data_IF_658600464729
#
_entry.id   IF_658600464729
#
_cell.length_a   1.000
_cell.length_b   1.000
_cell.length_c   1.000
_cell.angle_alpha   90.00
_cell.angle_beta   90.00
_cell.angle_gamma   90.00
#
_symmetry.space_group_name_H-M   'P 1'
#
loop_
_entity.id
_entity.type
_entity.pdbx_description
1 polymer ?
#
# COMPACT_ATOMS: atom_id res chain seq x y z
N UNK A 1 3.46 2.42 16.61
CA UNK A 1 3.18 0.85 16.78
C UNK A 1 3.99 0.03 16.80
N UNK A 2 3.33 -1.21 16.52
CA UNK A 2 4.72 -2.24 16.96
C UNK A 2 4.75 -3.30 15.32
N UNK A 3 5.79 -3.19 14.77
CA UNK A 3 5.51 -4.15 13.83
C UNK A 3 5.62 -5.42 13.59
N UNK A 4 4.42 -5.94 12.47
CA UNK A 4 4.46 -7.86 12.60
C UNK A 4 5.54 -8.76 12.82
N UNK A 5 5.20 -9.70 13.37
CA UNK A 5 6.09 -10.69 13.66
C UNK A 5 6.47 -11.36 12.68
N UNK A 6 8.00 -12.04 11.75
CA UNK A 6 8.06 -12.67 10.97
C UNK A 6 8.91 -13.62 11.60
N UNK A 7 8.64 -15.16 11.20
CA UNK A 7 9.11 -16.08 11.75
C UNK A 7 10.12 -16.72 10.50
N UNK A 8 10.76 -17.82 11.17
CA UNK A 8 11.33 -18.89 9.90
C UNK A 8 10.66 -20.30 10.41
N UNK A 9 10.43 -21.10 10.12
CA UNK A 9 9.87 -22.30 10.57
C UNK A 9 10.87 -23.33 9.36
N UNK A 10 11.37 -24.46 10.30
CA UNK A 10 12.36 -25.39 10.31
C UNK A 10 11.59 -26.23 10.45
N UNK A 11 11.62 -27.13 9.32
CA UNK A 11 11.34 -29.35 9.25
C UNK A 11 12.63 -29.78 9.63
N UNK A 12 13.14 -29.99 10.10
CA UNK A 12 13.86 -31.00 10.65
C UNK A 12 13.42 -32.51 11.35
N UNK A 13 13.55 -33.21 10.34
CA UNK A 13 12.95 -34.92 10.20
C UNK A 13 11.92 -35.03 10.77
N UNK A 14 11.07 -34.01 9.85
CA UNK A 14 9.29 -34.18 10.27
C UNK A 14 8.47 -35.12 9.70
N UNK A 15 7.96 -36.36 9.96
CA UNK A 15 7.23 -36.83 9.66
C UNK A 15 6.44 -36.26 9.21
N UNK A 16 5.67 -36.45 7.82
CA UNK A 16 4.53 -36.00 6.90
C UNK A 16 3.65 -36.82 6.34
N UNK A 17 2.55 -37.65 7.20
CA UNK A 17 1.25 -38.63 6.52
C UNK A 17 1.19 -38.65 5.30
N UNK A 18 0.97 -39.74 4.48
CA UNK A 18 0.46 -39.32 2.73
C UNK A 18 -0.70 -38.47 2.55
N UNK A 19 -1.50 -38.35 3.76
CA UNK A 19 -3.11 -37.75 3.60
C UNK A 19 -2.72 -35.90 3.99
N UNK A 20 -1.69 -35.78 4.24
CA UNK A 20 -1.44 -34.24 4.27
C UNK A 20 -0.60 -33.79 3.07
N UNK A 21 -0.22 -34.59 2.26
CA UNK A 21 0.82 -34.06 0.93
C UNK A 21 -0.38 -34.03 -0.11
N UNK A 22 -0.64 -32.67 -0.71
CA UNK A 22 -1.73 -32.18 -1.77
C UNK A 22 -0.80 -32.39 -2.81
N UNK A 23 0.73 -31.98 -3.14
CA UNK A 23 1.13 -32.01 -3.97
C UNK A 23 2.85 -33.02 -4.46
N UNK A 24 2.98 -34.20 -4.80
CA UNK A 24 4.24 -34.32 -4.24
C UNK A 24 5.06 -34.81 -6.09
N UNK A 25 5.95 -33.91 -6.56
CA UNK A 25 6.87 -34.30 -7.73
C UNK A 25 5.60 -33.53 -8.76
N UNK A 26 5.04 -32.93 -8.82
CA UNK A 26 3.92 -32.42 -9.82
C UNK A 26 4.41 -31.43 -10.09
N UNK A 27 5.43 -30.80 -11.29
CA UNK A 27 6.27 -30.04 -11.60
C UNK A 27 5.03 -29.40 -12.77
N UNK A 28 4.11 -30.10 -13.19
CA UNK A 28 3.66 -29.21 -14.68
C UNK A 28 2.44 -28.39 -13.81
N UNK A 29 1.70 -29.16 -12.41
CA UNK A 29 0.42 -28.52 -11.20
C UNK A 29 1.12 -27.44 -10.80
N UNK A 30 3.13 -27.41 -10.36
CA UNK A 30 3.64 -26.43 -9.45
C UNK A 30 3.47 -24.53 -9.57
N UNK A 31 3.58 -24.09 -11.02
CA UNK A 31 3.25 -23.02 -11.69
C UNK A 31 1.32 -23.00 -11.68
N UNK A 32 0.92 -23.43 -12.04
CA UNK A 32 -0.37 -22.97 -11.51
C UNK A 32 -1.21 -22.67 -10.34
N UNK A 33 -0.24 -23.59 -9.16
CA UNK A 33 -0.72 -23.71 -7.63
C UNK A 33 -0.19 -22.39 -7.84
N UNK A 34 0.88 -22.07 -8.02
CA UNK A 34 1.53 -20.06 -7.93
C UNK A 34 0.69 -19.34 -8.03
N UNK A 35 0.93 -19.31 -9.18
CA UNK A 35 0.07 -17.73 -9.67
C UNK A 35 -1.25 -17.89 -9.42
N UNK A 36 -1.91 -19.27 -9.25
CA UNK A 36 -3.44 -19.19 -8.56
C UNK A 36 -3.59 -18.67 -6.93
N UNK A 37 -2.54 -18.86 -6.57
CA UNK A 37 -2.00 -18.74 -5.02
C UNK A 37 -2.23 -17.16 -4.84
N UNK A 38 -1.05 -16.59 -5.39
CA UNK A 38 -0.67 -15.11 -5.95
C UNK A 38 -1.75 -14.11 -6.12
N UNK A 39 -2.64 -14.72 -7.33
CA UNK A 39 -4.09 -13.77 -7.74
C UNK A 39 -4.49 -13.34 -6.28
N UNK A 40 -5.46 -14.33 -5.75
CA UNK A 40 -6.27 -14.49 -4.42
C UNK A 40 -5.06 -13.11 -3.41
N UNK A 41 -3.68 -13.82 -3.03
CA UNK A 41 -2.99 -13.27 -1.74
C UNK A 41 -2.95 -11.42 -2.64
N UNK A 42 -2.44 -11.23 -3.93
CA UNK A 42 -2.37 -9.85 -4.10
C UNK A 42 -3.92 -9.20 -4.12
N UNK A 43 -4.89 -9.64 -3.96
CA UNK A 43 -6.15 -8.98 -3.87
C UNK A 43 -6.58 -9.02 -2.47
N UNK A 44 -6.44 -9.54 -1.94
CA UNK A 44 -6.06 -9.88 -0.39
C UNK A 44 -5.37 -8.75 0.58
N UNK A 45 -4.03 -8.73 -0.10
CA UNK A 45 -2.86 -7.99 0.17
C UNK A 45 -3.46 -6.21 -0.03
N UNK A 46 -3.84 -6.47 -1.33
CA UNK A 46 -4.63 -4.45 -2.21
C UNK A 46 -5.95 -4.18 -0.92
N UNK A 47 -6.35 -4.85 -0.62
CA UNK A 47 -8.07 -4.72 0.27
C UNK A 47 -7.45 -4.62 1.45
N UNK A 48 -6.33 -4.71 2.56
CA UNK A 48 -5.77 -4.52 3.58
C UNK A 48 -4.94 -3.61 3.65
N UNK A 49 -4.56 -3.26 2.67
CA UNK A 49 -3.44 -2.13 2.83
C UNK A 49 -4.65 -0.67 2.26
N UNK A 50 -5.51 -0.67 1.15
CA UNK A 50 -5.67 0.28 1.27
C UNK A 50 -6.39 1.13 2.47
N UNK A 51 -6.87 0.47 3.33
CA UNK A 51 -7.17 1.65 4.89
C UNK A 51 -6.13 2.37 5.32
N UNK A 52 -4.47 1.34 5.12
CA UNK A 52 -3.37 2.15 5.85
C UNK A 52 -3.15 3.27 4.44
N UNK A 53 -3.87 3.47 3.62
CA UNK A 53 -3.48 4.84 2.38
C UNK A 53 -4.75 5.87 2.67
N UNK A 54 -6.05 5.35 3.13
CA UNK A 54 -6.39 5.97 3.39
C UNK A 54 -6.49 6.57 4.69
N UNK A 55 -5.05 5.99 5.69
CA UNK A 55 -4.83 6.72 6.87
C UNK A 55 -3.80 8.15 6.69
N UNK A 56 -2.85 7.31 5.64
CA UNK A 56 -1.81 8.38 5.12
C UNK A 56 -2.60 9.43 5.02
N UNK A 57 -3.29 9.98 3.74
CA UNK A 57 -4.32 10.88 3.37
C UNK A 57 -4.75 11.66 4.17
N UNK A 58 -5.62 10.81 5.38
CA UNK A 58 -6.67 11.04 6.69
C UNK A 58 -5.61 12.18 7.47
N UNK A 59 -3.90 11.37 7.79
CA UNK A 59 -3.11 12.03 8.40
C UNK A 59 -1.89 13.10 8.15
N UNK A 60 -1.88 13.23 6.41
CA UNK A 60 -1.79 14.48 5.99
C UNK A 60 -2.83 15.36 5.72
N UNK A 61 -4.03 15.50 5.78
CA UNK A 61 -5.17 16.40 5.81
C UNK A 61 -5.08 16.85 7.08
N UNK A 62 -5.32 16.40 8.79
CA UNK A 62 -5.09 16.68 9.67
C UNK A 62 -3.72 17.61 10.33
N UNK A 63 -2.73 16.97 9.34
CA UNK A 63 -1.41 17.84 10.00
C UNK A 63 -1.07 19.15 9.32
N UNK A 64 -2.35 19.07 7.75
CA UNK A 64 -2.23 20.64 6.90
C UNK A 64 -3.42 21.39 7.54
N UNK A 65 -4.09 21.02 8.88
CA UNK A 65 -5.20 21.47 8.76
C UNK A 65 -4.61 22.02 10.48
N UNK A 66 -4.14 21.37 10.82
CA UNK A 66 -3.07 21.36 12.36
C UNK A 66 -2.13 22.92 12.28
N UNK A 67 -1.64 22.63 11.07
CA UNK A 67 -0.43 23.63 10.64
C UNK A 67 -0.78 24.62 10.33
N UNK A 68 -2.43 25.04 10.07
CA UNK A 68 -3.28 26.21 9.16
C UNK A 68 -2.42 26.51 7.60
N UNK A 69 -1.87 25.38 7.02
CA UNK A 69 -1.69 25.54 5.47
C UNK A 69 -2.68 24.69 5.15
N UNK A 70 -3.94 24.07 4.75
CA UNK A 70 -4.70 23.37 4.11
C UNK A 70 -4.88 24.37 2.88
N UNK A 71 -4.63 25.24 3.10
CA UNK A 71 -4.97 26.41 1.33
C UNK A 71 -3.59 27.17 0.90
N UNK A 72 -2.57 25.88 1.59
CA UNK A 72 -1.06 26.43 0.87
C UNK A 72 -1.26 26.07 -0.50
N UNK A 73 -0.99 26.42 -1.95
CA UNK A 73 -0.62 26.16 -3.36
C UNK A 73 -0.08 24.26 -3.13
N UNK A 74 1.53 24.19 -3.02
CA UNK A 74 1.82 22.47 -2.88
C UNK A 74 1.47 21.56 -1.85
N UNK A 75 0.93 22.38 -0.69
CA UNK A 75 0.34 21.27 0.02
C UNK A 75 -0.75 20.49 -0.61
N UNK A 76 -1.71 21.28 -0.92
CA UNK A 76 -3.00 20.96 -1.90
C UNK A 76 -2.51 19.90 -3.27
N UNK A 77 -1.43 20.69 -3.66
CA UNK A 77 -0.78 19.20 -4.82
C UNK A 77 -0.52 17.97 -4.30
N UNK A 78 0.35 18.22 -3.39
CA UNK A 78 0.58 16.83 -2.63
C UNK A 78 -0.84 16.03 -2.13
N UNK A 79 -1.49 17.17 -1.70
CA UNK A 79 -3.13 16.18 -1.48
C UNK A 79 -3.89 15.69 -2.19
N UNK A 80 -3.76 16.03 -3.46
CA UNK A 80 -4.11 15.92 -4.81
C UNK A 80 -3.58 14.54 -5.28
N UNK A 81 -2.52 14.48 -5.18
CA UNK A 81 -1.46 13.18 -5.52
C UNK A 81 -1.90 11.66 -4.39
N UNK A 82 -2.04 12.02 -3.19
CA UNK A 82 -2.82 11.15 -2.22
C UNK A 82 -3.79 10.57 -2.48
N UNK A 83 -5.08 11.60 -3.23
CA UNK A 83 -6.12 11.24 -3.40
C UNK A 83 -6.19 10.47 -5.22
N UNK A 84 -5.59 10.48 -6.07
CA UNK A 84 -5.02 9.76 -7.24
C UNK A 84 -4.68 8.68 -6.59
N UNK A 85 -3.35 8.59 -6.06
CA UNK A 85 -2.93 6.53 -5.54
C UNK A 85 -4.38 6.50 -4.81
N UNK A 86 -4.77 6.66 -3.74
CA UNK A 86 -6.07 5.96 -3.12
C UNK A 86 -7.38 5.63 -3.62
N UNK A 87 -7.89 6.43 -4.53
CA UNK A 87 -9.00 6.38 -5.33
C UNK A 87 -7.99 5.09 -6.81
N UNK A 88 -7.50 5.68 -7.67
CA UNK A 88 -6.93 4.81 -8.24
C UNK A 88 -6.35 3.11 -7.90
N UNK A 89 -5.90 2.87 -7.06
CA UNK A 89 -5.81 2.03 -6.41
C UNK A 89 -7.25 1.02 -5.93
N UNK A 90 -8.27 2.07 -5.29
CA UNK A 90 -9.84 1.80 -5.18
C UNK A 90 -10.32 1.23 -6.10
N UNK A 91 -10.56 1.85 -7.31
CA UNK A 91 -10.81 1.47 -8.28
C UNK A 91 -10.63 0.55 -8.86
N UNK A 92 -9.08 0.19 -9.08
CA UNK A 92 -8.34 -1.13 -9.65
C UNK A 92 -8.78 -2.25 -8.95
N UNK A 93 -9.19 -2.06 -7.44
CA UNK A 93 -9.05 -3.24 -6.68
C UNK A 93 -10.85 -3.77 -7.01
N UNK A 94 -11.54 -2.84 -7.38
CA UNK A 94 -13.24 -3.15 -6.84
C UNK A 94 -13.47 -3.30 -8.52
N UNK A 95 -12.54 -2.55 -9.54
CA UNK A 95 -12.52 -3.07 -11.14
C UNK A 95 -12.07 -5.17 -11.00
N UNK A 96 -11.04 -5.31 -10.48
CA UNK A 96 -11.02 -7.06 -10.12
C UNK A 96 -11.88 -7.73 -9.46
N UNK A 97 -12.41 -7.24 -8.30
CA UNK A 97 -13.74 -7.94 -8.48
C UNK A 97 -14.83 -7.98 -8.96
N UNK A 98 -15.18 -7.12 -9.83
CA UNK A 98 -16.16 -6.89 -10.50
C UNK A 98 -15.96 -8.25 -12.18
N UNK A 99 -14.47 -8.12 -12.29
CA UNK A 99 -14.22 -8.94 -13.44
C UNK A 99 -13.83 -10.16 -13.19
N UNK A 100 -14.18 -10.25 -11.78
CA UNK A 100 -13.72 -11.82 -11.23
C UNK A 100 -14.01 -12.74 -12.18
N UNK A 101 -13.44 -14.39 -12.45
CA UNK A 101 -13.55 -15.89 -12.89
C UNK A 101 -14.21 -16.38 -12.77
N UNK A 102 -15.00 -17.31 -12.58
CA UNK A 102 -15.83 -18.19 -11.96
C UNK A 102 -14.66 -19.42 -12.17
N UNK A 103 -14.09 -20.40 -11.50
CA UNK A 103 -13.97 -21.14 -11.23
C UNK A 103 -14.89 -23.02 -11.51
N UNK A 104 -14.14 -23.75 -12.48
CA UNK A 104 -15.01 -25.01 -12.40
C UNK A 104 -15.25 -25.50 -11.06
N UNK A 105 -14.60 -25.54 -9.90
CA UNK A 105 -15.23 -25.74 -8.79
C UNK A 105 -16.29 -24.73 -7.95
N UNK A 106 -16.93 -24.11 -8.32
CA UNK A 106 -17.56 -22.69 -7.80
C UNK A 106 -17.02 -21.46 -7.11
N UNK A 107 -15.95 -21.94 -6.85
CA UNK A 107 -14.66 -20.23 -6.06
C UNK A 107 -14.93 -19.41 -7.12
N UNK A 108 -14.63 -18.48 -7.08
CA UNK A 108 -14.13 -17.24 -8.37
C UNK A 108 -12.38 -16.57 -7.62
N UNK A 109 -12.17 -16.05 -8.56
CA UNK A 109 -11.19 -15.63 -8.93
C UNK A 109 -10.97 -14.22 -8.67
N UNK A 110 -9.89 -13.31 -8.50
CA UNK A 110 -10.24 -12.26 -8.96
C UNK A 110 -9.70 -11.94 -10.95
N UNK A 111 -9.82 -10.72 -11.04
CA UNK A 111 -9.15 -10.68 -12.48
C UNK A 111 -7.90 -10.67 -12.19
N UNK A 112 -7.01 -11.71 -13.12
CA UNK A 112 -5.80 -11.53 -13.13
C UNK A 112 -5.23 -9.94 -13.60
N UNK A 113 -5.46 -9.48 -14.34
CA UNK A 113 -5.06 -8.05 -14.99
C UNK A 113 -5.18 -6.91 -14.16
N UNK A 114 -6.40 -6.58 -13.73
CA UNK A 114 -6.64 -5.95 -12.41
C UNK A 114 -6.29 -6.02 -11.21
N UNK A 115 -6.12 -6.91 -10.63
CA UNK A 115 -5.21 -7.13 -9.45
C UNK A 115 -3.81 -7.01 -9.80
N UNK A 116 -3.24 -7.65 -10.95
CA UNK A 116 -1.61 -7.36 -10.52
C UNK A 116 -1.34 -5.46 -10.90
N UNK A 117 -2.23 -4.93 -11.85
CA UNK A 117 -2.24 -3.54 -11.82
C UNK A 117 -2.71 -2.74 -10.55
N UNK A 118 -3.64 -3.20 -9.77
CA UNK A 118 -3.45 -2.85 -8.20
C UNK A 118 -2.50 -3.22 -7.45
N UNK A 119 -1.72 -4.06 -7.32
CA UNK A 119 -0.81 -4.31 -6.81
C UNK A 119 0.43 -3.29 -6.79
N UNK A 120 0.82 -3.41 -8.38
CA UNK A 120 1.84 -2.99 -9.11
C UNK A 120 1.64 -1.39 -8.70
N UNK A 121 0.33 -0.59 -9.22
CA UNK A 121 0.11 0.88 -8.27
C UNK A 121 0.46 1.15 -7.35
N UNK A 122 -0.27 0.34 -5.98
CA UNK A 122 -0.10 0.34 -4.66
C UNK A 122 1.52 0.38 -4.48
N UNK A 123 2.32 -0.88 -4.97
CA UNK A 123 3.78 -0.84 -4.46
C UNK A 123 4.47 0.51 -4.97
N UNK A 124 4.53 0.63 -6.53
CA UNK A 124 5.18 2.17 -7.04
C UNK A 124 4.89 3.26 -5.85
N UNK A 125 3.80 3.53 -5.58
CA UNK A 125 3.64 4.93 -5.17
C UNK A 125 3.15 4.82 -4.07
N UNK A 126 3.71 3.80 -2.92
CA UNK A 126 3.44 3.85 -1.50
C UNK A 126 4.66 4.57 -1.03
N UNK A 127 5.84 4.61 -1.29
CA UNK A 127 7.04 5.77 -0.91
C UNK A 127 6.74 7.30 -1.03
N UNK A 128 6.37 7.47 -2.38
CA UNK A 128 5.88 8.66 -2.44
C UNK A 128 4.93 9.36 -1.55
N UNK A 129 3.53 8.29 -1.40
CA UNK A 129 3.13 8.92 -0.82
C UNK A 129 3.27 9.12 0.80
N UNK A 130 4.53 8.20 1.59
CA UNK A 130 4.65 8.59 2.73
C UNK A 130 5.13 10.03 2.24
N UNK A 131 6.19 10.43 1.78
CA UNK A 131 7.21 11.15 1.54
C UNK A 131 5.87 12.56 1.63
N UNK A 132 4.96 12.44 0.90
CA UNK A 132 4.15 13.39 0.70
C UNK A 132 3.48 13.98 2.19
N UNK A 133 3.20 12.81 3.04
CA UNK A 133 2.79 13.28 4.07
C UNK A 133 3.78 13.56 5.16
N UNK A 134 5.31 12.84 5.36
CA UNK A 134 6.28 13.38 5.88
C UNK A 134 6.26 14.85 5.40
N UNK A 135 6.53 15.65 4.31
CA UNK A 135 6.82 16.86 3.97
C UNK A 135 5.39 18.03 4.54
N UNK A 136 4.47 17.51 4.41
CA UNK A 136 3.28 17.88 5.22
C UNK A 136 3.32 18.19 6.59
N UNK A 137 3.43 17.19 7.12
CA UNK A 137 4.41 17.01 8.88
C UNK A 137 5.03 17.89 9.31
N UNK A 138 6.12 18.13 8.45
CA UNK A 138 7.40 18.71 8.61
C UNK A 138 8.08 18.10 9.52
N UNK A 139 9.47 18.75 9.61
CA UNK A 139 10.46 18.07 10.47
C UNK A 139 10.60 17.75 11.53
N UNK A 140 9.52 18.27 12.42
CA UNK A 140 8.84 17.73 13.94
C UNK A 140 8.65 16.78 14.32
N UNK A 141 8.30 16.11 13.62
CA UNK A 141 7.52 14.30 13.33
C UNK A 141 8.87 13.77 13.99
N UNK A 142 10.20 14.21 13.98
CA UNK A 142 11.22 12.95 14.27
C UNK A 142 11.83 13.87 15.49
N UNK A 143 11.83 15.10 15.32
CA UNK A 143 12.13 15.97 16.26
C UNK A 143 11.80 16.43 17.20
N UNK A 144 10.30 16.02 17.56
CA UNK A 144 9.36 16.89 18.67
C UNK A 144 9.94 15.80 20.23
N UNK A 145 9.05 16.58 21.15
CA UNK A 145 9.74 16.18 22.40
C UNK A 145 9.00 14.23 22.42
N UNK A 146 9.85 13.92 23.49
CA UNK A 146 9.07 12.89 24.12
C UNK A 146 7.96 12.68 24.96
N UNK A 147 8.07 11.89 25.49
CA UNK A 147 6.82 11.79 26.69
C UNK A 147 7.45 12.09 28.06
N UNK A 148 8.41 12.14 28.46
CA UNK A 148 9.46 12.39 29.49
C UNK A 148 9.18 14.03 29.61
N UNK A 149 9.41 14.77 28.72
CA UNK A 149 9.49 16.31 28.22
C UNK A 149 7.56 16.89 28.60
N UNK A 150 7.02 16.08 28.01
CA UNK A 150 5.81 16.75 28.68
C UNK A 150 5.17 16.07 29.80
N UNK A 151 5.87 15.49 30.76
CA UNK A 151 5.39 14.90 32.23
C UNK A 151 6.06 16.30 33.00
N UNK A 152 7.36 16.73 32.52
CA UNK A 152 8.05 17.45 33.16
C UNK A 152 7.18 18.80 33.71
N UNK A 153 7.07 19.20 34.91
CA UNK A 153 6.31 20.74 35.31
C UNK A 153 6.69 21.75 34.60
N UNK A 154 8.14 21.96 34.54
CA UNK A 154 8.77 22.40 34.11
C UNK A 154 8.86 22.80 32.60
N UNK A 155 8.75 22.02 31.54
CA UNK A 155 8.57 22.31 30.00
C UNK A 155 7.51 22.13 29.77
N UNK A 156 6.50 21.76 30.32
CA UNK A 156 5.38 21.28 29.94
C UNK A 156 4.50 22.78 29.64
N UNK A 157 4.79 23.84 30.31
CA UNK A 157 3.93 25.43 29.94
C UNK A 157 4.56 25.75 28.49
N UNK A 158 5.76 25.65 28.22
CA UNK A 158 6.78 26.14 26.96
C UNK A 158 6.33 24.75 25.93
N UNK A 159 5.94 23.81 25.76
CA UNK A 159 5.75 22.74 25.00
C UNK A 159 3.85 23.22 24.53
N UNK A 160 3.19 23.53 25.72
CA UNK A 160 1.69 23.88 25.22
C UNK A 160 1.91 25.27 24.49
N UNK A 161 2.61 26.07 24.52
CA UNK A 161 2.62 27.35 24.00
C UNK A 161 3.73 27.46 22.68
N UNK A 162 4.71 26.87 22.76
CA UNK A 162 5.44 26.85 21.39
C UNK A 162 4.68 25.62 20.64
N UNK A 163 4.27 24.74 21.29
CA UNK A 163 3.98 23.49 20.08
C UNK A 163 2.15 23.43 19.40
N UNK A 164 1.30 24.12 20.24
CA UNK A 164 0.78 24.68 19.67
C UNK A 164 0.42 24.87 17.96
N UNK A 165 -0.98 24.76 17.50
CA UNK A 165 -1.47 24.82 15.75
C UNK A 165 -1.68 26.41 15.49
N UNK A 166 -2.78 26.06 14.39
CA UNK A 166 -3.84 26.81 14.38
C UNK A 166 -4.16 27.42 15.40
N UNK A 167 -5.37 28.45 15.58
CA UNK A 167 -6.58 28.95 16.28
C UNK A 167 -6.89 27.48 16.81
N UNK A 168 -6.99 27.30 18.31
CA UNK A 168 -8.25 26.19 18.83
C UNK A 168 -7.53 25.01 18.46
N UNK A 169 -6.38 24.34 17.87
CA UNK A 169 -5.01 23.69 18.31
C UNK A 169 -4.15 23.38 19.09
N UNK A 170 -4.15 22.36 20.48
CA UNK A 170 -3.42 22.67 21.29
C UNK A 170 -2.23 22.15 20.65
N UNK A 171 -0.64 22.27 21.55
CA UNK A 171 0.32 21.88 21.47
C UNK A 171 -0.03 20.21 22.09
N UNK A 172 -0.88 19.85 22.47
CA UNK A 172 -0.78 18.26 22.98
C UNK A 172 -1.41 17.55 21.65
N UNK A 173 -2.99 17.95 21.78
CA UNK A 173 -3.29 17.20 20.28
C UNK A 173 -2.40 17.56 19.04
N UNK A 174 -1.62 18.60 18.59
CA UNK A 174 -0.87 18.44 17.37
C UNK A 174 -0.05 17.33 17.61
N UNK A 175 1.00 17.30 18.76
CA UNK A 175 2.10 16.42 19.04
C UNK A 175 1.26 15.05 19.40
N UNK A 176 0.26 14.67 19.72
CA UNK A 176 -0.46 13.34 19.78
C UNK A 176 -0.81 12.33 17.86
N UNK A 177 -1.03 13.73 17.20
CA UNK A 177 -1.23 13.21 15.71
C UNK A 177 0.33 13.29 15.14
N UNK A 178 1.35 14.05 15.08
CA UNK A 178 2.68 14.10 14.32
C UNK A 178 3.54 12.85 15.40
N UNK A 179 3.32 12.06 15.89
CA UNK A 179 3.45 10.83 17.03
C UNK A 179 2.98 9.48 16.32
N UNK A 180 1.58 9.66 15.85
CA UNK A 180 1.29 9.08 14.94
C UNK A 180 2.02 8.70 13.69
N UNK A 181 1.61 10.23 12.83
CA UNK A 181 2.33 10.24 11.75
C UNK A 181 3.56 9.43 11.75
N UNK A 182 4.41 9.54 12.79
CA UNK A 182 5.68 8.93 12.67
C UNK A 182 5.76 7.72 13.13
N UNK A 183 4.76 6.74 13.56
CA UNK A 183 4.65 5.66 13.68
C UNK A 183 4.28 5.11 12.25
N UNK A 184 3.77 6.04 11.40
CA UNK A 184 3.11 4.96 10.05
C UNK A 184 4.49 5.44 9.05
N UNK A 185 5.10 6.70 9.28
CA UNK A 185 5.93 6.80 8.24
C UNK A 185 7.58 6.77 8.57
N UNK A 186 8.13 6.59 9.88
CA UNK A 186 8.94 6.81 10.39
C UNK A 186 9.59 5.89 11.21
N UNK A 187 8.55 5.03 11.71
CA UNK A 187 8.97 4.21 12.74
C UNK A 187 9.80 3.01 12.59
N UNK A 188 9.95 2.23 12.96
CA UNK A 188 10.28 0.45 12.88
C UNK A 188 9.04 -0.22 12.12
N UNK A 189 7.37 0.08 12.55
CA UNK A 189 6.59 -0.14 11.75
C UNK A 189 6.57 0.40 10.06
N UNK A 190 6.63 1.93 10.25
CA UNK A 190 6.46 2.81 9.22
C UNK A 190 7.95 2.18 7.89
N UNK A 191 8.90 1.74 8.39
CA UNK A 191 9.77 1.14 7.52
C UNK A 191 9.59 -0.26 6.90
N UNK A 192 8.80 -1.26 7.88
CA UNK A 192 8.03 -2.48 7.67
C UNK A 192 7.51 -2.20 6.62
N UNK A 193 6.47 -1.54 6.86
CA UNK A 193 5.65 -1.15 5.86
C UNK A 193 5.80 -0.76 4.32
N UNK A 194 6.57 -0.16 4.51
CA UNK A 194 7.36 0.44 3.15
C UNK A 194 8.39 -0.51 2.42
N UNK A 195 9.11 -1.61 3.24
CA UNK A 195 9.44 -2.43 2.89
C UNK A 195 8.62 -3.44 2.07
N UNK A 196 7.76 -3.80 3.34
CA UNK A 196 6.10 -4.67 2.18
C UNK A 196 5.52 -4.20 1.17
N UNK A 197 5.43 -2.92 1.02
CA UNK A 197 5.09 -2.06 -0.01
C UNK A 197 5.85 -2.94 -1.80
N UNK A 198 6.97 -2.96 -1.51
CA UNK A 198 7.47 -3.31 -2.97
C UNK A 198 7.95 -4.81 -2.55
N UNK A 199 8.38 -5.83 -1.75
CA UNK A 199 8.73 -7.12 -1.44
C UNK A 199 7.27 -7.83 -1.55
N UNK A 200 6.50 -7.85 -0.20
CA UNK A 200 5.15 -8.41 0.07
C UNK A 200 4.17 -8.89 -1.28
N UNK A 201 3.74 -10.35 -1.41
CA UNK A 201 2.97 -10.75 -2.63
C UNK A 201 3.71 -10.92 -3.39
N UNK A 202 5.22 -11.11 -3.45
CA UNK A 202 5.71 -11.07 -5.05
C UNK A 202 6.37 -9.61 -5.25
N UNK A 203 8.14 -9.88 -6.33
CA UNK A 203 8.42 -8.68 -6.56
C UNK A 203 7.73 -7.95 -7.65
N UNK A 204 7.75 -6.60 -7.61
CA UNK A 204 7.47 -5.43 -9.13
C UNK A 204 7.82 -5.84 -10.03
N UNK A 205 8.81 -6.68 -10.55
CA UNK A 205 8.76 -7.53 -11.57
C UNK A 205 7.82 -8.58 -11.94
N UNK A 206 7.48 -9.00 -10.99
CA UNK A 206 6.58 -10.41 -11.10
C UNK A 206 5.35 -9.93 -11.25
N UNK A 207 4.87 -8.85 -11.07
CA UNK A 207 3.65 -8.38 -11.07
C UNK A 207 3.56 -7.66 -12.47
N UNK A 208 4.57 -7.00 -13.38
CA UNK A 208 4.59 -6.33 -14.29
C UNK A 208 4.46 -7.57 -15.35
N UNK A 209 5.27 -8.46 -15.02
CA UNK A 209 5.23 -9.81 -15.86
C UNK A 209 3.95 -10.30 -15.68
N UNK A 210 2.93 -10.45 -15.42
CA UNK A 210 2.02 -10.80 -14.70
C UNK A 210 0.39 -10.19 -15.93
N UNK A 211 0.82 -8.63 -15.81
CA UNK A 211 -0.13 -7.56 -16.66
C UNK A 211 0.23 -7.72 -17.47
N UNK A 212 1.46 -8.27 -18.07
CA UNK A 212 2.19 -8.43 -19.80
C UNK A 212 1.33 -10.20 -20.36
N UNK A 213 1.49 -10.73 -19.39
CA UNK A 213 1.30 -12.19 -19.60
C UNK A 213 -0.40 -12.23 -19.76
N UNK A 214 -1.17 -11.41 -18.77
CA UNK A 214 -2.65 -11.17 -18.96
C UNK A 214 -3.23 -10.59 -20.25
N UNK A 215 -2.65 -9.53 -20.60
CA UNK A 215 -2.87 -8.75 -21.85
C UNK A 215 -2.71 -9.21 -23.25
N UNK A 216 -1.99 -10.34 -23.20
CA UNK A 216 -1.62 -11.51 -24.44
C UNK A 216 -2.30 -12.29 -24.21
N UNK A 217 -2.81 -13.04 -23.52
CA UNK A 217 -3.65 -13.60 -23.61
C UNK A 217 -4.90 -13.95 -23.49
N UNK A 218 -5.50 -12.28 -23.29
CA UNK A 218 -6.83 -11.82 -23.25
C UNK A 218 -7.05 -11.08 -24.87
N UNK A 219 -5.80 -11.36 -25.49
CA UNK A 219 -5.68 -10.77 -27.02
C UNK A 219 -5.67 -9.62 -27.21
N UNK A 220 -5.32 -9.06 -26.24
CA UNK A 220 -5.06 -7.66 -26.05
C UNK A 220 -4.16 -6.69 -26.96
N UNK A 221 -2.46 -7.33 -27.09
CA UNK A 221 -1.64 -6.86 -28.20
C UNK A 221 -2.19 -7.22 -29.49
N UNK A 222 -3.06 -8.90 -29.58
CA UNK A 222 -3.42 -8.48 -31.30
C UNK A 222 -4.41 -7.12 -31.54
N UNK A 223 -5.73 -7.02 -30.19
CA UNK A 223 -6.33 -5.43 -30.28
C UNK A 223 -6.09 -4.70 -31.33
N UNK A 224 -4.97 -4.19 -30.00
CA UNK A 224 -3.93 -3.05 -30.52
C UNK A 224 -3.22 -2.79 -31.47
N UNK A 225 -2.92 -3.48 -32.07
CA UNK A 225 -1.63 -4.10 -33.32
C UNK A 225 -2.56 -3.94 -34.30
N UNK A 226 -3.93 -4.57 -34.63
CA UNK A 226 -4.90 -4.45 -35.48
C UNK A 226 -5.22 -2.99 -35.93
N UNK A 227 -5.74 -2.68 -34.79
CA UNK A 227 -6.03 -1.14 -34.69
C UNK A 227 -5.20 0.08 -35.10
N UNK A 228 -4.19 0.13 -34.48
CA UNK A 228 -2.74 0.58 -35.28
C UNK A 228 -2.45 0.00 -36.68
N UNK A 229 -2.50 -0.63 -37.04
CA UNK A 229 -2.39 -1.23 -38.78
C UNK A 229 -3.69 -0.70 -38.98
N UNK A 230 -4.80 -0.50 -38.87
CA UNK A 230 -5.91 0.07 -40.16
C UNK A 230 -5.66 1.77 -39.51
N UNK A 231 -4.92 2.14 -38.92
CA UNK A 231 -4.91 3.98 -38.10
C UNK A 231 -3.88 4.22 -39.55
N UNK A 232 -2.94 3.25 -39.95
CA UNK A 232 -1.62 3.24 -40.28
C UNK A 232 -1.67 3.28 -41.71
N UNK A 233 -2.79 2.22 -42.24
CA UNK A 233 -3.07 2.17 -43.95
C UNK A 233 -1.95 1.01 -44.00
N UNK A 234 -1.75 0.44 -43.19
CA UNK A 234 -0.46 -0.47 -43.38
C UNK A 234 -1.56 -2.41 -43.31
N UNK A 235 -2.59 -2.32 -42.75
CA UNK A 235 -3.12 -3.75 -42.39
C UNK A 235 -4.73 -3.34 -42.41
#
# INVERSE_FOLDING_TARGET
MRKMMETITIFDDVFVPNDRIFMDGDTEAAGTLALTFVEYHRFTAVSYKLPLVDALGGCAALAADYNGILGVTHVREKFIDLIDYAETTRALLEKSAERCIAKPNGQVAPDPMTVNLAKSHFAHGYHEAVQHVQEIAGGILVTGPGDEDWESEELRPFLQKYLAGRDGVSGEQRMKLLNFVRDLTSSDYGAYQEVLAIHAEGSLQAERLQVFRAFNENGGARRVMRLAGRMAGVR
#
